data_IF_525989331639
#
_entry.id   IF_525989331639
#
_cell.length_a   1.000
_cell.length_b   1.000
_cell.length_c   1.000
_cell.angle_alpha   90.00
_cell.angle_beta   90.00
_cell.angle_gamma   90.00
#
_symmetry.space_group_name_H-M   'P 1'
#
loop_
_entity.id
_entity.type
_entity.pdbx_description
1 polymer ?
#
# COMPACT_ATOMS: atom_id res chain seq x y z
N UNK A 1 32.79 -16.38 -19.45
CA UNK A 1 33.14 -16.02 -18.26
C UNK A 1 33.07 -15.06 -17.65
N UNK A 2 32.41 -14.38 -16.82
CA UNK A 2 32.67 -13.18 -16.47
C UNK A 2 34.15 -12.75 -15.00
N UNK A 3 34.00 -11.63 -14.92
CA UNK A 3 35.48 -10.92 -14.16
C UNK A 3 36.72 -11.96 -14.38
N UNK A 4 36.78 -12.31 -15.50
CA UNK A 4 38.11 -12.83 -15.92
C UNK A 4 39.71 -12.16 -15.48
N UNK A 5 39.44 -11.06 -15.40
CA UNK A 5 41.02 -10.24 -15.17
C UNK A 5 40.58 -9.90 -13.19
N UNK A 6 39.71 -10.85 -12.84
CA UNK A 6 39.61 -10.57 -11.07
C UNK A 6 39.58 -11.93 -10.57
N UNK A 7 40.10 -13.06 -11.52
CA UNK A 7 39.60 -14.45 -10.62
C UNK A 7 38.39 -14.49 -10.88
N UNK A 8 37.69 -14.41 -11.85
CA UNK A 8 36.05 -14.74 -11.39
C UNK A 8 35.15 -14.23 -10.42
N UNK A 9 36.21 -13.62 -9.62
CA UNK A 9 35.50 -12.95 -8.57
C UNK A 9 34.44 -11.78 -8.26
N UNK A 10 33.62 -10.95 -8.68
CA UNK A 10 32.34 -10.20 -8.89
C UNK A 10 33.18 -9.00 -8.58
N UNK A 11 33.55 -7.70 -9.03
CA UNK A 11 33.94 -6.24 -8.16
C UNK A 11 33.42 -5.64 -6.85
N UNK A 12 32.03 -5.85 -6.93
CA UNK A 12 30.53 -5.44 -5.89
C UNK A 12 30.51 -6.89 -5.46
N UNK A 13 30.30 -6.99 -3.55
CA UNK A 13 29.73 -7.29 -3.16
C UNK A 13 28.11 -7.41 -3.01
N UNK A 14 27.56 -8.34 -3.26
CA UNK A 14 25.93 -8.38 -3.47
C UNK A 14 25.65 -8.37 -1.41
N UNK A 15 25.07 -6.59 -1.27
CA UNK A 15 24.79 -6.54 0.07
C UNK A 15 23.30 -6.46 0.01
N UNK A 16 22.45 -7.83 0.66
CA UNK A 16 20.83 -7.49 1.00
C UNK A 16 20.51 -6.86 1.49
N UNK A 17 21.17 -6.48 2.68
CA UNK A 17 20.62 -5.54 3.95
C UNK A 17 21.40 -4.91 4.74
N UNK A 18 21.57 -3.71 5.12
CA UNK A 18 22.53 -2.42 5.15
C UNK A 18 21.30 -1.77 6.52
N UNK A 19 22.21 -1.40 6.89
CA UNK A 19 21.07 -0.07 7.70
C UNK A 19 20.34 0.66 7.04
N UNK A 20 18.70 0.85 7.86
CA UNK A 20 18.04 1.35 7.39
C UNK A 20 17.89 3.05 8.61
N UNK A 21 16.62 4.15 7.61
CA UNK A 21 16.38 4.99 8.19
C UNK A 21 15.28 4.75 9.60
N UNK A 22 15.09 5.93 10.62
CA UNK A 22 14.29 5.95 11.76
C UNK A 22 13.42 6.38 10.91
N UNK A 23 12.04 6.31 10.16
CA UNK A 23 11.46 6.75 10.19
C UNK A 23 9.87 7.11 10.71
N UNK A 24 8.80 8.09 10.56
CA UNK A 24 8.08 8.08 11.00
C UNK A 24 6.98 7.31 11.04
N UNK A 25 6.87 6.15 10.19
CA UNK A 25 6.32 5.32 10.82
C UNK A 25 7.32 3.96 10.19
N UNK A 26 7.47 2.40 10.52
CA UNK A 26 8.22 1.64 10.26
C UNK A 26 7.17 0.57 9.77
N UNK A 27 7.69 -0.12 8.34
CA UNK A 27 7.12 -1.18 8.13
C UNK A 27 7.41 -2.75 8.81
N UNK A 28 6.54 -3.31 8.63
CA UNK A 28 6.84 -4.16 9.79
C UNK A 28 6.14 -5.24 9.27
N UNK A 29 6.38 -6.83 9.48
CA UNK A 29 6.18 -8.23 9.70
C UNK A 29 4.49 -8.12 9.49
N UNK A 30 3.61 -7.02 10.03
CA UNK A 30 2.33 -7.44 10.26
C UNK A 30 1.71 -6.29 8.80
N UNK A 31 2.52 -5.47 8.46
CA UNK A 31 2.01 -5.05 7.13
C UNK A 31 2.01 -6.09 6.20
N UNK A 32 2.47 -7.29 6.17
CA UNK A 32 2.46 -8.02 4.75
C UNK A 32 2.21 -9.26 5.39
N UNK A 33 1.12 -9.41 6.59
CA UNK A 33 0.44 -10.50 6.67
C UNK A 33 -1.41 -9.87 7.33
N UNK A 34 -2.16 -10.91 6.48
CA UNK A 34 -3.61 -10.43 6.81
C UNK A 34 -3.73 -9.72 7.88
N UNK A 35 -4.93 -9.06 8.35
CA UNK A 35 -4.67 -8.03 9.20
C UNK A 35 -6.17 -8.95 9.88
N UNK A 36 -6.40 -9.29 11.21
CA UNK A 36 -7.97 -9.86 11.56
C UNK A 36 -9.30 -9.45 10.73
N UNK A 37 -9.77 -10.04 10.51
CA UNK A 37 -11.11 -9.96 10.05
C UNK A 37 -10.92 -9.62 8.49
N UNK A 38 -9.76 -9.74 7.85
CA UNK A 38 -9.94 -9.10 6.00
C UNK A 38 -9.16 -10.40 5.89
N UNK A 39 -9.22 -10.24 4.43
CA UNK A 39 -8.53 -10.98 3.34
C UNK A 39 -7.42 -10.57 2.86
N UNK A 40 -6.93 -9.53 3.61
CA UNK A 40 -5.80 -8.63 2.79
C UNK A 40 -4.91 -7.77 4.12
N UNK A 41 -3.76 -7.62 4.08
CA UNK A 41 -2.84 -6.84 4.85
C UNK A 41 -3.26 -5.65 5.06
N UNK A 42 -3.19 -4.46 6.86
CA UNK A 42 -4.08 -3.25 6.68
C UNK A 42 -3.63 -2.45 5.70
N UNK A 43 -4.55 -1.67 5.52
CA UNK A 43 -4.62 -0.73 5.14
C UNK A 43 -4.00 0.33 5.64
N UNK A 44 -3.18 1.02 4.78
CA UNK A 44 -2.25 2.65 4.82
C UNK A 44 -3.06 3.84 3.98
N UNK A 45 -3.67 4.43 4.59
CA UNK A 45 -4.24 5.83 4.03
C UNK A 45 -3.24 6.46 3.30
N UNK A 46 -2.11 6.24 3.93
CA UNK A 46 -0.66 7.60 2.90
C UNK A 46 0.03 6.53 2.19
N UNK A 47 -0.89 5.39 1.41
CA UNK A 47 0.70 4.14 0.86
C UNK A 47 0.79 5.22 -0.58
N UNK A 48 1.80 5.19 -0.96
CA UNK A 48 2.81 5.28 -1.93
C UNK A 48 2.88 4.35 -2.76
N UNK A 49 3.28 2.94 -2.35
CA UNK A 49 3.43 1.71 -3.22
C UNK A 49 3.00 0.42 -2.36
N UNK A 50 2.92 -0.70 -3.03
CA UNK A 50 3.29 -2.28 -2.82
C UNK A 50 4.33 -2.96 -2.48
N UNK A 51 3.95 -4.35 -1.81
CA UNK A 51 5.09 -4.99 -1.73
C UNK A 51 4.26 -6.02 -2.33
N UNK A 52 4.48 -7.45 -2.71
CA UNK A 52 4.12 -8.72 -2.58
C UNK A 52 4.84 -9.58 -2.62
N UNK A 53 6.48 -9.64 -2.53
CA UNK A 53 7.39 -10.89 -2.21
C UNK A 53 6.93 -11.11 -0.71
N UNK A 54 7.60 -12.45 -0.68
CA UNK A 54 7.14 -13.23 0.96
C UNK A 54 8.42 -12.36 1.76
N UNK A 55 7.59 -12.61 3.02
CA UNK A 55 8.77 -12.55 4.07
C UNK A 55 9.49 -13.33 4.10
N UNK A 56 11.30 -13.12 3.82
CA UNK A 56 12.33 -13.98 3.82
C UNK A 56 13.86 -13.21 4.46
N UNK A 57 14.64 -14.29 4.93
CA UNK A 57 15.65 -13.39 5.36
C UNK A 57 16.62 -15.23 4.83
N UNK A 58 17.64 -14.99 4.61
CA UNK A 58 19.00 -15.71 4.57
C UNK A 58 20.07 -16.03 5.49
N UNK A 59 20.25 -17.65 5.47
CA UNK A 59 21.31 -17.41 6.78
C UNK A 59 22.75 -17.58 5.74
N UNK A 60 23.45 -16.52 6.84
CA UNK A 60 24.78 -16.04 7.01
C UNK A 60 25.67 -16.72 7.16
N UNK A 61 25.47 -17.81 7.35
CA UNK A 61 26.71 -19.32 7.74
C UNK A 61 25.74 -20.39 7.62
N UNK A 62 26.75 -21.32 7.54
CA UNK A 62 26.44 -22.82 7.01
C UNK A 62 25.56 -23.44 8.08
N UNK A 63 25.67 -22.77 9.17
CA UNK A 63 25.21 -23.20 10.69
C UNK A 63 23.49 -24.36 10.46
N UNK A 64 23.12 -25.40 10.75
CA UNK A 64 21.69 -25.69 10.60
C UNK A 64 21.75 -26.65 12.08
N UNK A 65 20.73 -26.63 12.64
CA UNK A 65 20.40 -28.37 13.54
C UNK A 65 19.59 -28.94 12.45
N UNK A 66 20.39 -30.61 13.11
CA UNK A 66 19.80 -31.66 12.15
C UNK A 66 17.88 -31.20 12.35
N UNK A 67 17.38 -31.90 11.72
CA UNK A 67 15.92 -31.45 10.93
C UNK A 67 15.72 -30.60 10.91
N UNK A 68 16.38 -29.14 10.83
CA UNK A 68 15.80 -27.75 10.50
C UNK A 68 16.19 -27.48 9.74
N UNK A 69 15.99 -26.06 8.78
CA UNK A 69 16.53 -25.17 8.05
C UNK A 69 18.12 -24.76 8.72
N UNK A 70 18.65 -24.01 7.82
CA UNK A 70 19.56 -23.23 8.42
C UNK A 70 19.40 -21.68 9.50
N UNK A 71 20.32 -22.14 10.28
CA UNK A 71 20.24 -20.54 11.30
C UNK A 71 19.91 -19.40 10.51
N UNK A 72 19.03 -18.54 10.82
CA UNK A 72 18.73 -17.94 10.47
C UNK A 72 18.21 -17.15 9.17
N UNK A 73 17.70 -18.55 7.91
CA UNK A 73 16.75 -18.74 7.02
C UNK A 73 15.60 -18.87 7.68
N UNK A 74 14.88 -17.83 6.96
CA UNK A 74 13.03 -17.58 7.06
C UNK A 74 12.35 -17.63 5.55
N UNK A 75 10.97 -18.28 5.65
CA UNK A 75 10.65 -18.10 4.42
C UNK A 75 9.08 -17.95 4.97
N UNK A 76 8.23 -16.81 4.74
CA UNK A 76 7.00 -16.80 5.28
C UNK A 76 6.14 -16.72 4.11
N UNK A 77 6.04 -17.39 2.88
CA UNK A 77 5.03 -17.44 1.64
C UNK A 77 3.76 -18.16 1.65
N UNK A 78 3.39 -18.67 3.17
CA UNK A 78 2.29 -18.51 3.35
C UNK A 78 1.38 -18.64 4.03
N UNK A 79 2.26 -17.50 4.18
CA UNK A 79 1.37 -16.07 5.34
C UNK A 79 1.71 -15.17 4.65
N UNK A 80 2.82 -14.45 4.08
CA UNK A 80 3.13 -13.40 3.45
C UNK A 80 1.71 -12.65 2.25
N UNK A 81 1.23 -11.59 2.20
CA UNK A 81 0.31 -10.97 1.21
C UNK A 81 0.70 -9.63 0.95
N UNK A 82 0.30 -9.10 -0.22
CA UNK A 82 0.49 -7.96 -0.77
C UNK A 82 0.58 -6.94 -0.02
N UNK A 83 1.50 -6.16 0.75
CA UNK A 83 1.36 -5.16 1.71
C UNK A 83 1.30 -3.61 1.20
N UNK A 84 0.66 -2.76 1.77
CA UNK A 84 0.71 -1.07 1.61
C UNK A 84 2.09 -0.38 2.60
N UNK A 85 2.75 0.28 1.25
CA UNK A 85 3.65 1.09 2.26
C UNK A 85 3.61 2.28 2.26
N UNK A 86 3.17 2.56 3.54
CA UNK A 86 3.05 3.72 4.04
C UNK A 86 4.64 5.27 3.37
N UNK A 87 3.64 6.32 3.11
CA UNK A 87 4.49 7.84 3.03
C UNK A 87 5.81 8.02 4.02
N UNK A 88 5.21 7.83 5.19
CA UNK A 88 5.90 7.78 6.42
C UNK A 88 7.26 7.03 6.82
N UNK A 89 7.72 6.29 5.77
CA UNK A 89 8.40 5.26 6.12
C UNK A 89 9.60 5.72 5.38
N UNK A 90 9.11 6.64 4.00
CA UNK A 90 10.18 7.45 3.61
C UNK A 90 10.80 8.47 4.23
N UNK A 91 10.25 8.97 5.12
CA UNK A 91 10.79 10.42 6.02
C UNK A 91 11.36 10.15 7.30
N UNK A 92 12.37 10.42 7.19
CA UNK A 92 13.01 10.09 8.84
C UNK A 92 12.57 11.41 9.99
N UNK A 93 12.75 10.61 11.37
CA UNK A 93 12.31 11.19 12.22
C UNK A 93 13.20 12.60 12.56
N UNK A 94 13.11 13.46 13.01
CA UNK A 94 13.95 14.67 13.12
C UNK A 94 14.23 15.86 11.89
N UNK A 95 13.97 15.04 10.18
CA UNK A 95 13.88 16.01 9.29
C UNK A 95 12.63 16.43 8.86
N UNK A 96 12.93 17.72 8.07
CA UNK A 96 11.53 17.66 7.15
C UNK A 96 11.49 17.77 5.56
N UNK A 97 13.20 17.93 5.20
CA UNK A 97 13.34 18.09 3.75
C UNK A 97 14.18 17.22 3.10
N UNK A 98 14.14 15.82 3.87
CA UNK A 98 15.04 14.71 3.91
C UNK A 98 14.04 13.28 3.05
N UNK A 99 13.88 12.80 2.31
CA UNK A 99 13.28 11.54 2.01
C UNK A 99 14.55 10.23 1.42
N UNK A 100 14.07 8.94 1.91
CA UNK A 100 15.05 8.00 1.90
C UNK A 100 14.24 6.44 0.97
N UNK A 101 14.00 6.64 -0.39
CA UNK A 101 13.57 5.59 -0.56
C UNK A 101 13.73 4.06 -0.76
N UNK A 102 15.27 4.20 -0.82
CA UNK A 102 15.82 2.92 -0.81
C UNK A 102 15.91 1.88 1.02
N UNK A 103 16.71 2.91 1.63
CA UNK A 103 17.09 2.50 2.88
C UNK A 103 15.89 2.61 3.97
N UNK A 104 14.63 2.57 3.29
CA UNK A 104 13.46 3.41 4.54
C UNK A 104 13.13 2.60 5.41
N UNK A 105 12.32 3.16 6.26
CA UNK A 105 11.76 2.96 7.48
C UNK A 105 11.52 1.80 7.46
N UNK A 106 12.18 0.29 8.01
CA UNK A 106 11.12 -1.08 7.96
C UNK A 106 12.15 -1.94 8.89
N UNK A 107 11.65 -3.14 9.82
CA UNK A 107 11.72 -3.95 10.56
C UNK A 107 12.67 -5.00 10.10
N UNK A 108 13.82 -5.83 10.31
CA UNK A 108 14.60 -6.59 9.82
C UNK A 108 13.78 -7.58 9.05
N UNK A 109 12.42 -8.23 9.85
CA UNK A 109 11.64 -9.59 9.03
C UNK A 109 10.88 -8.31 7.75
N UNK A 110 10.56 -6.90 7.80
CA UNK A 110 9.47 -6.41 6.67
C UNK A 110 10.02 -6.13 5.42
N UNK A 111 11.78 -6.59 5.81
CA UNK A 111 12.73 -5.57 4.89
C UNK A 111 12.68 -7.15 3.56
N UNK A 112 12.00 -8.19 4.29
CA UNK A 112 12.13 -9.25 2.82
C UNK A 112 11.57 -8.68 1.87
N UNK A 113 10.00 -7.97 2.51
CA UNK A 113 9.35 -7.95 1.28
C UNK A 113 9.88 -6.33 0.81
N UNK A 114 10.38 -5.57 1.40
CA UNK A 114 10.38 -4.01 0.73
C UNK A 114 11.76 -3.74 -0.15
N UNK A 115 12.49 -4.79 -0.19
CA UNK A 115 13.98 -4.71 -0.51
C UNK A 115 14.21 -5.12 -2.54
N UNK A 116 13.33 -5.41 -2.79
CA UNK A 116 13.08 -6.00 -4.46
C UNK A 116 13.01 -4.45 -5.08
N UNK A 117 13.77 -4.91 -6.16
CA UNK A 117 13.94 -3.71 -7.10
C UNK A 117 12.26 -3.06 -8.14
N UNK A 118 11.34 -4.11 -8.13
CA UNK A 118 10.15 -3.66 -8.70
C UNK A 118 9.32 -2.79 -7.66
N UNK A 119 9.73 -2.78 -6.48
CA UNK A 119 9.57 -2.12 -5.40
C UNK A 119 9.84 -1.06 -4.72
N UNK A 120 11.12 -0.74 -5.25
CA UNK A 120 12.12 0.05 -4.95
C UNK A 120 11.81 1.77 -6.15
N UNK A 121 11.42 0.84 -7.76
CA UNK A 121 11.20 1.80 -8.18
C UNK A 121 10.04 2.49 -8.01
N UNK A 122 8.92 1.84 -7.11
CA UNK A 122 7.86 2.31 -7.37
C UNK A 122 8.04 3.37 -6.41
N UNK A 123 8.57 3.33 -5.27
CA UNK A 123 8.69 3.79 -4.03
C UNK A 123 9.75 5.35 -4.79
N UNK A 124 10.47 5.18 -5.82
CA UNK A 124 11.16 6.24 -6.04
C UNK A 124 10.95 7.09 -6.83
N UNK A 125 9.86 6.69 -7.58
CA UNK A 125 8.94 7.19 -8.71
C UNK A 125 7.83 7.94 -7.74
N UNK A 126 7.51 7.36 -6.91
CA UNK A 126 6.49 8.42 -5.75
C UNK A 126 7.15 9.35 -4.77
N UNK A 127 8.34 8.78 -4.42
CA UNK A 127 9.39 10.06 -4.12
C UNK A 127 9.53 11.25 -4.51
N UNK A 128 9.83 11.02 -6.06
CA UNK A 128 10.08 12.49 -7.14
C UNK A 128 8.69 12.84 -7.42
N UNK A 129 7.68 12.30 -7.74
CA UNK A 129 6.54 13.19 -7.50
C UNK A 129 5.86 13.63 -6.19
N UNK A 130 6.50 13.07 -5.00
CA UNK A 130 6.51 13.74 -3.24
C UNK A 130 6.89 15.46 -3.27
N UNK A 131 8.39 14.94 -4.14
CA UNK A 131 9.67 16.32 -4.21
C UNK A 131 8.90 17.42 -5.03
N UNK A 132 8.42 17.06 -6.31
CA UNK A 132 7.78 18.08 -7.20
C UNK A 132 6.52 18.60 -7.08
N UNK A 133 5.68 18.09 -6.23
CA UNK A 133 4.42 18.72 -5.22
C UNK A 133 5.21 19.70 -4.38
N UNK A 134 5.95 19.21 -3.21
CA UNK A 134 6.53 19.89 -2.25
C UNK A 134 7.00 21.36 -2.50
N UNK A 135 7.79 20.79 -3.94
CA UNK A 135 8.46 21.95 -4.35
C UNK A 135 7.39 23.29 -4.73
N UNK A 136 6.59 22.74 -5.81
CA UNK A 136 5.75 23.72 -6.33
C UNK A 136 4.71 24.81 -5.62
N UNK A 137 4.46 23.59 -3.88
CA UNK A 137 3.33 24.14 -2.81
C UNK A 137 4.58 25.32 -1.78
N UNK A 138 5.81 25.05 -2.24
CA UNK A 138 6.70 26.14 -1.41
C UNK A 138 6.97 25.26 -0.11
N UNK A 139 6.92 23.56 0.12
CA UNK A 139 6.53 23.41 1.54
C UNK A 139 7.68 21.97 1.37
N UNK A 140 8.29 21.89 2.50
CA UNK A 140 9.15 20.57 2.49
C UNK A 140 8.30 19.20 2.62
N UNK A 141 9.07 17.79 1.93
CA UNK A 141 8.28 17.28 1.56
C UNK A 141 7.32 16.40 2.56
N UNK A 142 7.90 16.72 3.82
CA UNK A 142 7.57 15.84 4.87
C UNK A 142 5.84 16.68 5.70
N UNK A 143 6.07 17.79 4.75
CA UNK A 143 4.23 18.93 4.97
C UNK A 143 3.46 18.50 4.01
N UNK A 144 3.71 17.59 3.23
CA UNK A 144 3.12 16.99 2.34
C UNK A 144 1.80 16.88 2.36
N UNK A 145 0.36 16.89 2.24
CA UNK A 145 -0.80 16.49 2.86
C UNK A 145 -0.58 14.77 2.29
N UNK A 146 -0.86 13.99 3.07
CA UNK A 146 -0.85 12.61 1.92
C UNK A 146 -2.15 12.30 1.70
N UNK A 147 -3.08 12.59 1.41
CA UNK A 147 -4.56 12.44 1.34
C UNK A 147 -4.04 13.04 -0.48
N UNK A 148 -3.53 14.16 -0.47
CA UNK A 148 -3.03 14.94 -2.00
C UNK A 148 -2.16 14.34 -2.29
N UNK A 149 -1.05 13.71 -2.31
CA UNK A 149 0.07 12.66 -2.40
C UNK A 149 -0.89 11.47 -3.29
N UNK A 150 -1.17 10.94 -2.42
CA UNK A 150 -2.18 9.45 -2.76
C UNK A 150 -2.80 9.84 -3.94
N UNK A 151 -3.66 10.78 -4.30
CA UNK A 151 -4.60 10.92 -4.99
C UNK A 151 -3.93 11.44 -6.52
N UNK A 152 -2.55 12.12 -5.91
CA UNK A 152 -1.81 12.45 -7.34
C UNK A 152 -1.01 11.14 -8.03
N UNK A 153 -0.89 10.26 -6.94
CA UNK A 153 -0.30 8.81 -7.26
C UNK A 153 -0.79 8.19 -7.99
N UNK A 154 -2.05 8.13 -7.39
CA UNK A 154 -3.26 7.22 -8.22
C UNK A 154 -3.85 7.51 -9.36
N UNK A 155 -3.89 8.85 -9.98
CA UNK A 155 -3.78 9.77 -11.11
C UNK A 155 -2.97 9.43 -12.25
N UNK A 156 -1.46 9.29 -11.94
CA UNK A 156 -0.56 9.32 -11.91
C UNK A 156 -0.23 7.73 -12.63
N UNK A 157 -1.10 6.13 -12.03
CA UNK A 157 -0.99 5.18 -12.24
C UNK A 157 -0.04 4.45 -11.92
N UNK A 158 -0.04 5.22 -10.24
CA UNK A 158 1.39 4.20 -8.66
C UNK A 158 -0.06 2.99 -8.54
N UNK A 159 0.85 2.06 -8.25
CA UNK A 159 -0.13 0.85 -8.04
C UNK A 159 0.13 1.46 -6.15
N UNK A 160 -1.08 1.67 -5.61
CA UNK A 160 -1.23 2.01 -4.37
C UNK A 160 -1.69 0.67 -3.34
N UNK A 161 -2.17 -0.02 -4.35
CA UNK A 161 -2.87 -1.00 -3.50
C UNK A 161 -3.08 -2.16 -4.27
N UNK A 162 -2.54 -3.26 -4.40
CA UNK A 162 -3.08 -4.76 -4.88
C UNK A 162 -4.34 -4.84 -5.01
N UNK A 163 -4.95 -5.55 -6.15
CA UNK A 163 -6.00 -6.29 -6.35
C UNK A 163 -5.95 -7.41 -7.31
N UNK A 164 -6.70 -8.62 -7.19
CA UNK A 164 -6.37 -9.68 -8.09
C UNK A 164 -6.88 -9.56 -9.22
N UNK A 165 -7.77 -8.67 -9.73
CA UNK A 165 -8.82 -8.92 -10.64
C UNK A 165 -8.62 -6.96 -11.24
N UNK A 166 -7.61 -5.92 -11.10
CA UNK A 166 -7.21 -4.90 -11.59
C UNK A 166 -6.16 -4.74 -11.83
N UNK A 167 -6.21 -5.68 -12.97
CA UNK A 167 -4.79 -5.94 -13.69
C UNK A 167 -4.80 -4.96 -15.56
N UNK A 168 -3.98 -4.71 -15.99
CA UNK A 168 -3.81 -4.33 -17.11
C UNK A 168 -4.85 -3.10 -17.41
N UNK A 169 -5.53 -2.49 -16.36
CA UNK A 169 -6.48 -1.45 -16.45
C UNK A 169 -5.81 -0.49 -15.84
N UNK A 170 -4.66 -0.07 -16.28
CA UNK A 170 -4.09 1.73 -15.56
C UNK A 170 -4.94 2.42 -16.54
N UNK A 171 -5.72 3.03 -18.02
CA UNK A 171 -6.10 3.63 -18.62
C UNK A 171 -7.51 3.70 -18.49
N UNK A 172 -7.84 2.67 -17.60
CA UNK A 172 -9.89 2.74 -17.54
C UNK A 172 -9.63 3.97 -16.84
N UNK A 173 -10.72 4.74 -17.11
CA UNK A 173 -11.44 6.17 -16.12
C UNK A 173 -11.23 5.93 -14.72
N UNK A 174 -11.71 4.74 -14.10
CA UNK A 174 -11.96 4.39 -12.80
C UNK A 174 -11.10 4.02 -12.34
N UNK A 175 -9.70 3.78 -13.13
CA UNK A 175 -8.44 3.16 -12.16
C UNK A 175 -8.14 3.49 -11.44
N UNK A 176 -7.88 5.08 -11.34
CA UNK A 176 -7.33 5.89 -10.16
C UNK A 176 -8.55 6.03 -9.06
N UNK A 177 -9.72 5.61 -9.08
CA UNK A 177 -10.49 5.96 -8.12
C UNK A 177 -10.36 4.28 -7.14
N UNK A 178 -10.33 3.49 -8.21
CA UNK A 178 -9.98 1.72 -7.36
C UNK A 178 -8.51 2.27 -6.73
N UNK A 179 -7.76 2.61 -7.07
CA UNK A 179 -6.26 2.47 -6.03
C UNK A 179 -6.56 3.58 -5.03
N UNK A 180 -7.03 4.48 -5.50
CA UNK A 180 -7.36 5.77 -4.29
C UNK A 180 -8.35 5.19 -2.94
N UNK A 181 -9.71 4.21 -3.47
CA UNK A 181 -10.28 3.85 -2.48
C UNK A 181 -9.66 2.41 -1.77
N UNK A 182 -8.47 2.32 -2.54
CA UNK A 182 -7.85 0.76 -2.18
C UNK A 182 -6.99 0.57 -0.84
N UNK A 183 -6.49 2.23 -0.46
CA UNK A 183 -6.25 2.82 0.15
C UNK A 183 -6.48 3.39 1.61
N UNK A 184 -7.98 3.82 1.16
CA UNK A 184 -8.80 4.73 2.17
C UNK A 184 -10.04 3.80 2.89
N UNK A 185 -9.88 2.73 3.10
CA UNK A 185 -10.65 0.86 3.87
C UNK A 185 -11.95 0.85 3.31
N UNK A 186 -12.19 1.40 1.82
CA UNK A 186 -13.12 0.37 1.51
C UNK A 186 -13.24 -0.43 0.11
N UNK A 187 -12.31 -1.66 0.91
CA UNK A 187 -12.19 -3.17 0.33
C UNK A 187 -11.10 -3.70 1.67
N UNK A 188 -12.22 -4.93 1.67
CA UNK A 188 -11.85 -6.06 2.76
C UNK A 188 -11.13 -6.98 2.33
N UNK A 189 -11.16 -6.90 1.19
CA UNK A 189 -10.55 -7.92 0.58
C UNK A 189 -9.33 -7.74 -1.30
N UNK A 190 -8.36 -8.55 -1.69
CA UNK A 190 -8.08 -8.28 -2.98
C UNK A 190 -8.81 -8.20 -3.98
N UNK A 191 -10.14 -8.68 -3.76
CA UNK A 191 -10.99 -8.89 -5.22
C UNK A 191 -12.03 -6.89 -5.08
N UNK A 192 -11.62 -6.31 -6.27
CA UNK A 192 -12.01 -4.75 -5.65
C UNK A 192 -13.47 -4.97 -6.96
N UNK A 193 -13.83 -5.97 -7.58
CA UNK A 193 -14.73 -6.28 -8.46
C UNK A 193 -15.60 -5.14 -9.32
N UNK A 194 -14.81 -4.47 -9.57
CA UNK A 194 -15.17 -3.30 -10.60
C UNK A 194 -16.56 -3.63 -11.61
N UNK A 195 -16.51 -4.96 -11.69
CA UNK A 195 -17.56 -5.11 -12.99
C UNK A 195 -18.83 -5.55 -12.14
N UNK A 196 -19.14 -6.01 -11.07
CA UNK A 196 -19.91 -6.43 -10.42
C UNK A 196 -20.65 -5.59 -10.16
N UNK A 197 -22.36 -5.74 -9.68
CA UNK A 197 -22.91 -5.03 -8.99
C UNK A 197 -22.78 -4.59 -7.59
N UNK A 198 -22.72 -3.40 -7.35
CA UNK A 198 -23.24 -3.55 -5.96
C UNK A 198 -23.97 -3.39 -4.73
N UNK A 199 -24.11 -3.97 -3.96
CA UNK A 199 -24.88 -4.73 -2.87
C UNK A 199 -25.56 -3.59 -1.99
N UNK A 200 -26.83 -3.43 -1.92
CA UNK A 200 -27.22 -2.54 -0.58
C UNK A 200 -26.49 -2.39 0.72
N UNK A 201 -25.91 -3.34 1.47
CA UNK A 201 -25.24 -3.37 2.76
C UNK A 201 -23.87 -2.50 2.41
N UNK A 202 -23.23 -3.10 1.61
CA UNK A 202 -22.06 -2.48 0.87
C UNK A 202 -22.52 -1.02 1.09
N UNK A 203 -23.11 -0.63 0.04
CA UNK A 203 -23.53 0.69 -0.35
C UNK A 203 -23.54 1.58 0.70
N UNK A 204 -24.49 1.23 1.86
CA UNK A 204 -24.68 2.42 3.16
C UNK A 204 -23.58 2.12 3.68
N UNK A 205 -22.63 1.21 3.79
CA UNK A 205 -21.00 1.38 4.55
C UNK A 205 -20.20 2.06 3.65
N UNK A 206 -20.36 1.79 2.08
CA UNK A 206 -19.25 2.72 1.20
C UNK A 206 -19.96 4.56 1.18
N UNK A 207 -21.45 4.66 1.72
CA UNK A 207 -21.76 6.04 1.67
C UNK A 207 -21.79 6.58 2.67
N UNK A 208 -21.27 6.00 3.36
CA UNK A 208 -20.87 6.52 5.01
C UNK A 208 -19.46 7.03 5.01
N UNK A 209 -18.71 5.91 4.52
CA UNK A 209 -17.15 6.05 4.60
C UNK A 209 -17.15 7.44 3.41
N UNK A 210 -17.43 7.52 2.50
CA UNK A 210 -17.32 8.08 1.41
C UNK A 210 -17.81 10.01 2.16
N UNK A 211 -18.62 10.05 3.15
CA UNK A 211 -19.48 11.41 3.72
C UNK A 211 -18.25 11.28 4.93
N UNK A 212 -17.50 10.61 5.23
CA UNK A 212 -16.28 10.65 6.72
C UNK A 212 -14.57 11.17 5.77
N UNK A 213 -15.12 10.37 4.57
CA UNK A 213 -13.12 10.92 4.22
C UNK A 213 -13.63 12.39 3.65
N UNK A 214 -15.04 12.53 2.86
CA UNK A 214 -14.86 14.40 2.55
C UNK A 214 -15.28 15.15 3.66
N UNK A 215 -15.69 14.96 4.57
CA UNK A 215 -15.35 15.87 5.86
C UNK A 215 -13.98 15.62 6.72
N UNK A 216 -13.20 14.74 6.07
CA UNK A 216 -11.59 14.78 6.74
C UNK A 216 -11.78 14.39 8.52
N UNK A 217 -12.64 13.76 8.32
CA UNK A 217 -12.76 12.77 9.55
C UNK A 217 -11.57 12.25 10.30
N UNK A 218 -10.85 12.40 11.68
CA UNK A 218 -10.11 10.78 11.76
C UNK A 218 -10.85 9.44 11.87
N UNK A 219 -9.91 8.93 11.23
CA UNK A 219 -10.12 7.41 11.28
C UNK A 219 -9.01 6.18 10.86
N UNK A 220 -9.50 5.24 11.00
CA UNK A 220 -8.78 3.50 10.92
C UNK A 220 -9.24 3.10 9.75
N UNK A 221 -8.11 3.57 8.70
CA UNK A 221 -8.70 2.70 7.33
C UNK A 221 -8.87 1.06 7.16
N UNK A 222 -7.64 0.48 8.41
CA UNK A 222 -8.25 -0.79 8.41
C UNK A 222 -9.41 -0.79 8.94
N UNK A 223 -10.00 -0.63 10.23
CA UNK A 223 -11.10 -0.73 10.62
C UNK A 223 -12.07 -0.44 10.06
N UNK A 224 -12.25 0.80 8.91
CA UNK A 224 -13.07 1.11 7.81
C UNK A 224 -13.27 -0.07 6.56
N UNK A 225 -12.14 -0.41 6.58
CA UNK A 225 -12.07 -1.84 5.26
C UNK A 225 -12.70 -3.25 6.22
N UNK A 226 -12.45 -3.74 7.78
CA UNK A 226 -13.30 -4.51 8.31
C UNK A 226 -14.78 -4.15 8.60
N UNK A 227 -15.39 -3.13 8.28
CA UNK A 227 -16.50 -2.88 8.18
C UNK A 227 -17.76 -2.40 7.06
N UNK A 228 -16.67 -2.49 5.66
CA UNK A 228 -16.72 -2.87 4.43
C UNK A 228 -17.06 -4.31 4.05
N UNK A 229 -15.79 -5.13 4.69
CA UNK A 229 -15.57 -6.52 4.52
C UNK A 229 -16.78 -6.86 5.85
N UNK A 230 -17.39 -6.68 6.37
CA UNK A 230 -18.55 -7.39 6.62
C UNK A 230 -20.17 -7.07 6.48
N UNK A 231 -19.82 -5.52 5.95
CA UNK A 231 -21.14 -5.05 4.85
C UNK A 231 -21.46 -5.65 3.83
N UNK A 232 -20.18 -6.31 2.78
CA UNK A 232 -19.90 -7.12 1.57
C UNK A 232 -20.71 -8.56 2.06
N UNK A 233 -20.08 -9.05 3.06
CA UNK A 233 -20.76 -10.50 3.79
C UNK A 233 -22.07 -10.49 3.72
N UNK A 234 -22.89 -9.49 4.35
CA UNK A 234 -24.21 -9.36 4.58
C UNK A 234 -25.19 -9.78 3.00
N UNK A 235 -24.38 -10.03 1.65
CA UNK A 235 -25.24 -10.07 0.59
C UNK A 235 -26.14 -8.65 0.22
N UNK A 236 -27.14 -9.33 -0.20
CA UNK A 236 -28.60 -8.29 -0.05
C UNK A 236 -28.48 -8.16 -1.87
N UNK A 237 -29.28 -7.42 -2.35
CA UNK A 237 -30.56 -7.14 -3.26
C UNK A 237 -29.27 -6.16 -4.13
N UNK A 238 -28.53 -6.06 -5.40
CA UNK A 238 -27.91 -4.92 -6.48
C UNK A 238 -29.06 -3.87 -5.83
N UNK A 239 -27.80 -2.74 -6.02
CA UNK A 239 -28.50 -1.58 -6.31
C UNK A 239 -28.30 -0.73 -7.61
N UNK A 240 -28.76 0.17 -8.52
CA UNK A 240 -28.29 1.11 -9.62
C UNK A 240 -27.51 2.01 -8.98
N UNK A 241 -26.66 2.62 -9.79
CA UNK A 241 -25.86 3.70 -10.18
C UNK A 241 -26.19 4.62 -9.50
N UNK A 242 -27.81 5.07 -9.89
CA UNK A 242 -28.49 6.34 -9.78
C UNK A 242 -28.65 6.49 -8.24
N UNK A 243 -29.21 5.22 -7.68
CA UNK A 243 -29.36 4.91 -6.37
C UNK A 243 -28.22 5.22 -5.23
N UNK A 244 -27.34 5.05 -5.88
CA UNK A 244 -25.79 4.69 -5.37
C UNK A 244 -25.40 6.31 -5.51
N UNK A 245 -25.29 6.96 -6.21
CA UNK A 245 -25.15 8.51 -6.61
C UNK A 245 -25.53 8.85 -5.52
N UNK A 246 -27.15 9.07 -5.31
CA UNK A 246 -28.31 9.68 -4.37
C UNK A 246 -27.65 9.56 -3.06
N UNK A 247 -26.89 8.30 -2.68
CA UNK A 247 -26.72 8.21 -1.19
C UNK A 247 -24.95 9.00 -1.12
N UNK A 248 -24.94 9.05 -2.09
CA UNK A 248 -22.89 9.51 -2.25
C UNK A 248 -23.33 11.16 -1.69
N UNK A 249 -24.18 11.67 -2.78
CA UNK A 249 -24.68 13.54 -2.49
C UNK A 249 -25.26 13.42 -1.36
N UNK A 250 -26.35 12.50 -0.28
CA UNK A 250 -26.85 12.71 0.96
C UNK A 250 -25.58 12.40 1.45
N UNK A 251 -24.72 11.50 2.08
CA UNK A 251 -23.85 11.07 2.54
C UNK A 251 -23.01 12.53 2.59
N UNK A 252 -22.17 12.98 1.16
CA UNK A 252 -21.20 14.03 1.30
C UNK A 252 -21.72 15.41 1.28
N UNK A 253 -22.64 15.54 1.17
CA UNK A 253 -23.61 16.90 1.28
C UNK A 253 -23.44 17.86 -0.20
N UNK A 254 -23.68 17.38 -1.06
CA UNK A 254 -23.48 17.79 -2.29
C UNK A 254 -24.42 16.97 -3.50
N UNK A 255 -24.60 17.77 -4.91
CA UNK A 255 -25.52 17.50 -5.74
C UNK A 255 -24.57 17.15 -6.82
N UNK A 256 -23.32 16.77 -6.50
CA UNK A 256 -22.04 16.23 -7.50
C UNK A 256 -22.43 14.79 -8.51
N UNK A 257 -22.71 13.98 -7.80
CA UNK A 257 -22.98 12.74 -7.65
C UNK A 257 -24.60 12.53 -9.14
N UNK A 258 -25.14 13.13 -8.87
CA UNK A 258 -26.63 13.03 -9.44
C UNK A 258 -26.92 14.22 -10.77
N UNK A 259 -25.84 15.09 -10.67
CA UNK A 259 -25.93 15.81 -12.18
C UNK A 259 -24.98 15.73 -13.17
#
# INVERSE_FOLDING_TARGET
DEFADNGHMPYEIYIRETRRIMGRAIFTEQDARPADGLKRAPVHADSIGVTDWFLDSHPCTPRKIEGNEWEGELRLNNITTPGQVSWRCLLPEGFENFIVPVCLSSSHVGWGAIRLEPAWMSYGESAAHAIVLALRNEITPARLDADRLVRHLADHGILLSFFNDVRQNAHKPWYAAVQYLGTQGFFGSYDALPGEPLRQPLAEAWAKLAGAVSKKQPRDATADARDSWQAEQKGGEPITAAAFAQMLDSACDTDRFTK
#
